data_IF_621039979312
#
_entry.id   IF_621039979312
#
_cell.length_a   1.000
_cell.length_b   1.000
_cell.length_c   1.000
_cell.angle_alpha   90.00
_cell.angle_beta   90.00
_cell.angle_gamma   90.00
#
_symmetry.space_group_name_H-M   'P 1'
#
loop_
_entity.id
_entity.type
_entity.pdbx_description
1 polymer ?
#
# COMPACT_ATOMS: atom_id res chain seq x y z
N UNK A 1 -1.99 -48.36 88.74
CA UNK A 1 -2.41 -48.84 87.67
C UNK A 1 -3.61 -47.43 86.59
N UNK A 2 -3.60 -47.83 85.84
CA UNK A 2 -4.62 -47.29 84.57
C UNK A 2 -4.63 -45.99 84.30
N UNK A 3 -4.20 -45.68 83.49
CA UNK A 3 -5.18 -45.19 82.02
C UNK A 3 -5.21 -43.32 82.10
N UNK A 4 -4.86 -43.16 80.51
CA UNK A 4 -5.11 -42.19 79.60
C UNK A 4 -4.03 -40.72 79.68
N UNK A 5 -3.42 -40.39 78.18
CA UNK A 5 -4.19 -40.61 76.77
C UNK A 5 -3.73 -39.41 76.29
N UNK A 6 -3.24 -39.85 74.64
CA UNK A 6 -3.42 -38.75 73.66
C UNK A 6 -2.07 -38.10 73.47
N UNK A 7 -1.31 -38.37 72.54
CA UNK A 7 -1.70 -37.85 70.90
C UNK A 7 -1.61 -36.38 70.68
N UNK A 8 -0.01 -36.10 69.69
CA UNK A 8 0.49 -34.54 69.24
C UNK A 8 1.23 -35.06 68.02
N UNK A 9 1.03 -34.85 67.17
CA UNK A 9 1.24 -34.78 65.49
C UNK A 9 2.75 -34.14 65.10
N UNK A 10 4.06 -34.50 64.44
CA UNK A 10 4.21 -34.34 63.21
C UNK A 10 4.36 -33.05 62.69
N UNK A 11 5.34 -32.64 62.18
CA UNK A 11 6.14 -32.56 60.95
C UNK A 11 7.25 -32.03 60.75
N UNK A 12 8.48 -32.54 59.89
CA UNK A 12 9.78 -32.00 59.40
C UNK A 12 9.59 -31.85 58.22
N UNK A 13 9.05 -30.59 57.21
CA UNK A 13 9.24 -30.57 56.05
C UNK A 13 10.65 -30.47 55.78
N UNK A 14 11.22 -31.17 55.18
CA UNK A 14 12.49 -30.28 53.97
C UNK A 14 12.01 -30.39 52.76
N UNK A 15 12.12 -29.06 52.35
CA UNK A 15 11.71 -28.45 51.06
C UNK A 15 13.25 -28.97 50.10
N UNK A 16 12.91 -29.98 49.33
CA UNK A 16 13.59 -29.95 48.28
C UNK A 16 12.98 -29.46 47.31
N UNK A 17 13.79 -28.41 46.46
CA UNK A 17 13.83 -27.59 45.01
C UNK A 17 14.40 -28.27 43.88
N UNK A 18 13.44 -29.07 43.46
CA UNK A 18 14.13 -29.79 41.90
C UNK A 18 13.50 -28.45 40.87
N UNK A 19 14.07 -27.76 40.29
CA UNK A 19 13.82 -27.34 39.11
C UNK A 19 13.82 -28.40 38.11
N UNK A 20 13.42 -28.86 37.49
CA UNK A 20 13.19 -29.73 36.41
C UNK A 20 12.30 -28.80 35.41
N UNK A 21 13.49 -28.20 34.24
CA UNK A 21 12.77 -28.21 32.76
C UNK A 21 11.85 -27.83 32.40
N UNK A 22 11.77 -26.55 32.05
CA UNK A 22 10.97 -26.85 30.83
C UNK A 22 12.14 -25.29 30.14
N UNK A 23 13.07 -25.76 28.89
CA UNK A 23 12.98 -24.10 28.21
C UNK A 23 12.29 -24.41 27.22
N UNK A 24 11.62 -23.11 27.32
CA UNK A 24 10.20 -22.85 26.24
C UNK A 24 11.47 -22.45 25.12
N UNK A 25 11.77 -23.31 24.20
CA UNK A 25 11.40 -23.48 22.50
C UNK A 25 10.86 -22.76 22.27
N UNK A 26 10.32 -21.54 22.52
CA UNK A 26 10.14 -20.64 20.84
C UNK A 26 10.53 -21.35 19.90
N UNK A 27 9.59 -22.20 19.10
CA UNK A 27 9.85 -22.29 18.30
C UNK A 27 9.63 -21.43 17.37
N UNK A 28 10.78 -20.58 16.51
CA UNK A 28 10.81 -19.25 15.97
C UNK A 28 10.09 -20.75 14.71
N UNK A 29 9.15 -20.45 14.69
CA UNK A 29 8.33 -20.91 12.92
C UNK A 29 8.74 -19.60 12.13
N UNK A 30 10.05 -20.02 11.48
CA UNK A 30 10.69 -19.43 10.49
C UNK A 30 9.20 -19.09 9.83
N UNK A 31 8.63 -18.59 9.33
CA UNK A 31 7.35 -18.25 8.26
C UNK A 31 8.27 -18.66 7.07
N UNK A 32 8.41 -20.08 6.57
CA UNK A 32 8.34 -20.77 5.11
C UNK A 32 7.79 -19.33 3.77
N UNK A 33 9.20 -18.62 3.48
CA UNK A 33 8.50 -17.37 2.44
C UNK A 33 7.34 -18.36 1.78
N UNK A 34 6.32 -17.88 1.92
CA UNK A 34 5.21 -18.08 0.85
C UNK A 34 5.36 -17.71 -0.72
N UNK A 35 5.10 -19.13 -1.32
CA UNK A 35 5.45 -19.08 -2.42
C UNK A 35 5.64 -17.76 -3.39
N UNK A 36 6.04 -16.50 -3.91
CA UNK A 36 6.06 -15.66 -4.58
C UNK A 36 4.38 -15.61 -5.25
N UNK A 37 3.66 -15.01 -4.63
CA UNK A 37 2.83 -14.44 -5.35
C UNK A 37 2.42 -14.24 -6.08
N UNK A 38 2.95 -14.93 -7.63
CA UNK A 38 2.83 -14.25 -9.02
C UNK A 38 1.55 -14.20 -9.32
N UNK A 39 0.78 -12.93 -9.28
CA UNK A 39 -0.44 -12.58 -9.81
C UNK A 39 -0.32 -11.83 -10.78
N UNK A 40 -0.78 -12.32 -12.07
CA UNK A 40 -0.77 -11.06 -13.35
C UNK A 40 -2.45 -11.04 -13.70
N UNK A 41 -2.60 -9.86 -14.14
CA UNK A 41 -3.80 -9.42 -14.77
C UNK A 41 -3.67 -8.74 -16.12
N UNK A 42 -3.91 -9.09 -17.19
CA UNK A 42 -4.01 -7.74 -18.73
C UNK A 42 -5.24 -7.57 -18.51
N UNK A 43 -6.07 -7.90 -18.20
CA UNK A 43 -7.72 -7.16 -18.14
C UNK A 43 -8.44 -7.52 -19.27
N UNK A 44 -7.99 -8.70 -19.80
CA UNK A 44 -8.51 -8.66 -20.78
C UNK A 44 -10.02 -9.42 -20.72
N UNK A 45 -9.91 -10.33 -19.68
CA UNK A 45 -10.93 -10.77 -18.96
C UNK A 45 -11.20 -10.64 -17.19
N UNK A 46 -12.40 -10.37 -17.00
CA UNK A 46 -12.48 -10.25 -15.34
C UNK A 46 -11.92 -11.50 -14.64
N UNK A 47 -10.65 -11.50 -14.45
CA UNK A 47 -9.77 -12.21 -13.41
C UNK A 47 -10.35 -12.44 -11.91
N UNK A 48 -11.70 -11.80 -11.56
CA UNK A 48 -12.01 -11.54 -10.49
C UNK A 48 -11.30 -10.97 -8.91
N UNK A 49 -9.80 -10.61 -9.48
CA UNK A 49 -9.24 -10.01 -8.23
C UNK A 49 -8.98 -8.80 -7.43
N UNK A 50 -10.33 -8.02 -8.45
CA UNK A 50 -10.47 -7.10 -7.97
C UNK A 50 -11.60 -5.90 -7.64
N UNK A 51 -11.46 -5.27 -7.02
CA UNK A 51 -13.16 -4.36 -7.08
C UNK A 51 -12.64 -2.98 -6.97
N UNK A 52 -13.71 -2.55 -7.75
CA UNK A 52 -13.94 -0.59 -7.66
C UNK A 52 -15.05 -0.15 -7.40
N UNK A 53 -14.29 1.04 -7.20
CA UNK A 53 -14.75 1.71 -6.39
C UNK A 53 -14.79 3.39 -6.93
N UNK A 54 -15.76 4.04 -6.63
CA UNK A 54 -15.95 5.13 -7.53
C UNK A 54 -15.87 5.70 -8.92
N UNK A 55 -14.89 5.69 -9.70
CA UNK A 55 -15.05 5.79 -11.12
C UNK A 55 -14.48 4.57 -11.96
N UNK A 56 -13.48 3.95 -11.14
CA UNK A 56 -12.71 2.83 -11.24
C UNK A 56 -14.00 1.94 -12.65
N UNK A 57 -13.60 1.45 -13.32
CA UNK A 57 -13.82 0.44 -14.32
C UNK A 57 -13.11 -0.59 -14.88
N UNK A 58 -13.12 -1.61 -15.42
CA UNK A 58 -12.75 -2.38 -16.73
C UNK A 58 -13.44 -1.91 -17.99
N UNK A 59 -12.94 -1.74 -19.18
CA UNK A 59 -13.33 -2.04 -20.26
C UNK A 59 -12.25 -1.96 -20.90
N UNK A 60 -12.41 -2.67 -22.73
CA UNK A 60 -11.27 -2.75 -24.12
C UNK A 60 -10.17 -3.36 -23.20
N UNK A 61 -10.37 -4.02 -22.36
CA UNK A 61 -9.05 -5.09 -21.93
C UNK A 61 -8.14 -3.74 -21.37
N UNK A 62 -8.40 -3.04 -20.50
CA UNK A 62 -7.67 -2.03 -19.70
C UNK A 62 -8.70 -1.85 -18.32
N UNK A 63 -8.11 -1.26 -17.31
CA UNK A 63 -8.33 -0.63 -16.26
C UNK A 63 -8.24 1.22 -16.56
N UNK A 64 -9.88 1.42 -16.72
CA UNK A 64 -9.79 3.17 -16.12
C UNK A 64 -9.75 3.41 -14.95
N UNK A 65 -8.41 3.50 -14.40
CA UNK A 65 -8.70 4.21 -12.83
C UNK A 65 -9.32 6.01 -12.94
N UNK A 66 -9.71 6.79 -13.58
CA UNK A 66 -10.26 7.76 -13.91
C UNK A 66 -10.59 7.97 -15.13
N UNK A 67 -11.52 8.52 -15.22
CA UNK A 67 -12.41 8.87 -17.09
C UNK A 67 -12.74 9.73 -17.16
N UNK A 68 -11.69 11.20 -16.90
CA UNK A 68 -11.53 12.36 -17.41
C UNK A 68 -13.19 13.47 -17.04
N UNK A 69 -13.67 13.24 -15.52
CA UNK A 69 -14.57 13.65 -14.78
C UNK A 69 -13.79 14.83 -13.52
N UNK A 70 -14.66 15.63 -13.57
CA UNK A 70 -14.75 16.39 -12.24
C UNK A 70 -15.25 15.73 -11.25
N UNK A 71 -15.57 16.31 -10.18
CA UNK A 71 -15.79 15.77 -8.50
C UNK A 71 -15.62 14.67 -8.33
N UNK A 72 -14.44 13.92 -8.73
CA UNK A 72 -14.31 12.33 -8.64
C UNK A 72 -13.47 11.97 -7.34
N UNK A 73 -13.41 9.92 -7.22
CA UNK A 73 -12.54 9.17 -6.86
C UNK A 73 -13.28 8.04 -7.63
N UNK A 74 -11.60 7.43 -7.50
CA UNK A 74 -11.65 5.37 -7.47
C UNK A 74 -10.78 5.08 -6.69
N UNK A 75 -10.88 3.62 -6.29
CA UNK A 75 -10.24 3.16 -6.09
C UNK A 75 -10.37 1.51 -6.61
N UNK A 76 -9.68 0.60 -7.01
CA UNK A 76 -8.86 -0.53 -7.21
C UNK A 76 -8.80 -1.20 -6.21
N UNK A 77 -9.09 -1.84 -5.48
CA UNK A 77 -8.73 -2.86 -4.63
C UNK A 77 -8.51 -4.02 -5.18
N UNK A 78 -6.94 -4.78 -4.74
CA UNK A 78 -6.83 -6.00 -4.68
C UNK A 78 -7.58 -7.03 -4.02
N UNK A 79 -8.05 -7.87 -3.93
CA UNK A 79 -8.85 -8.87 -3.06
C UNK A 79 -8.05 -9.77 -2.44
N UNK A 80 -6.88 -9.95 -2.34
CA UNK A 80 -6.04 -10.83 -1.76
C UNK A 80 -5.08 -9.75 -0.88
N UNK A 81 -4.90 -10.29 0.29
CA UNK A 81 -3.87 -9.84 1.21
C UNK A 81 -2.39 -9.91 0.30
N UNK A 82 -1.47 -8.90 0.04
CA UNK A 82 -0.02 -8.86 0.03
C UNK A 82 0.69 -8.77 0.97
N UNK A 83 1.13 -9.84 0.67
CA UNK A 83 2.80 -10.32 1.62
C UNK A 83 4.03 -9.07 0.93
N UNK A 84 5.19 -9.37 2.03
CA UNK A 84 6.09 -8.35 1.87
C UNK A 84 7.80 -9.12 1.57
N UNK A 85 8.22 -8.81 1.22
CA UNK A 85 8.68 -8.19 0.15
C UNK A 85 7.86 -8.55 -0.85
N UNK A 86 7.57 -7.29 -2.01
CA UNK A 86 7.00 -7.58 -3.03
C UNK A 86 7.38 -6.77 -4.06
N UNK A 87 7.21 -7.11 -5.61
CA UNK A 87 7.59 -6.23 -6.80
C UNK A 87 6.82 -5.88 -7.59
N UNK A 88 5.67 -5.01 -7.88
CA UNK A 88 5.05 -4.72 -8.76
C UNK A 88 5.25 -3.93 -10.07
N UNK A 89 4.88 -4.54 -10.96
CA UNK A 89 4.75 -3.97 -12.60
C UNK A 89 3.59 -3.77 -13.17
N UNK A 90 3.35 -2.92 -13.85
CA UNK A 90 2.27 -2.47 -14.49
C UNK A 90 2.75 -1.31 -15.60
N UNK A 91 1.67 -1.52 -16.53
CA UNK A 91 1.65 -0.42 -17.76
C UNK A 91 0.51 0.70 -17.60
N UNK A 92 1.11 2.14 -17.37
CA UNK A 92 0.54 3.11 -17.42
C UNK A 92 0.63 4.43 -18.01
N UNK A 93 -0.97 4.37 -18.70
CA UNK A 93 -0.99 5.88 -19.41
C UNK A 93 -2.08 6.80 -18.69
N UNK A 94 -1.76 8.14 -18.67
CA UNK A 94 -2.30 9.21 -18.30
C UNK A 94 -2.27 10.60 -19.16
N UNK A 95 -3.73 11.45 -19.24
CA UNK A 95 -3.82 12.58 -20.12
C UNK A 95 -4.94 13.45 -19.04
N UNK A 96 -4.74 14.51 -19.53
CA UNK A 96 -5.32 15.81 -18.97
C UNK A 96 -4.41 16.12 -17.88
N UNK A 97 -4.72 16.94 -16.77
CA UNK A 97 -4.39 17.90 -15.56
C UNK A 97 -5.05 17.58 -14.35
N UNK A 98 -5.74 16.15 -14.24
CA UNK A 98 -6.29 16.34 -12.71
C UNK A 98 -5.33 16.14 -11.64
N UNK A 99 -5.53 15.68 -10.39
CA UNK A 99 -4.46 15.81 -9.38
C UNK A 99 -3.45 14.64 -9.20
N UNK A 100 -3.86 13.36 -8.95
CA UNK A 100 -3.08 12.38 -8.58
C UNK A 100 -3.88 10.77 -8.67
N UNK A 101 -3.02 10.43 -9.48
CA UNK A 101 -3.25 8.29 -9.71
C UNK A 101 -2.42 8.50 -8.66
N UNK A 102 -2.28 6.92 -7.66
CA UNK A 102 -1.63 6.61 -6.49
C UNK A 102 -1.68 5.21 -6.62
N UNK A 103 -0.67 4.62 -6.90
CA UNK A 103 -0.73 2.89 -6.43
C UNK A 103 -0.35 2.98 -4.13
N UNK A 104 -1.04 1.94 -4.25
CA UNK A 104 -1.19 1.81 -2.13
C UNK A 104 -1.00 0.65 -2.31
N UNK A 105 -0.05 0.65 -1.03
CA UNK A 105 0.20 -0.23 -0.07
C UNK A 105 0.33 -0.41 1.47
N UNK A 106 0.73 -1.71 2.13
CA UNK A 106 0.28 -1.51 3.58
C UNK A 106 -0.81 -0.29 4.03
N UNK A 107 -1.88 -0.08 3.25
CA UNK A 107 -2.89 0.90 3.02
C UNK A 107 -4.38 0.19 3.92
N UNK A 108 -4.53 1.02 5.43
CA UNK A 108 -5.92 0.87 5.57
C UNK A 108 -7.37 0.97 4.63
N UNK A 109 -8.07 0.11 4.80
CA UNK A 109 -9.41 -0.16 3.49
C UNK A 109 -9.89 0.41 4.33
N UNK A 110 -10.56 0.76 5.91
CA UNK A 110 -11.92 1.09 6.51
C UNK A 110 -11.35 2.49 6.47
N UNK A 111 -11.60 3.25 5.25
CA UNK A 111 -12.17 4.71 5.16
C UNK A 111 -13.23 5.20 4.10
N UNK A 112 -13.97 6.05 4.06
CA UNK A 112 -14.69 6.76 3.42
C UNK A 112 -13.81 7.46 2.46
N UNK A 113 -13.48 7.23 1.36
CA UNK A 113 -12.40 7.85 0.37
C UNK A 113 -13.44 9.07 -0.40
N UNK A 114 -12.39 10.05 -0.53
CA UNK A 114 -12.79 11.49 -0.92
C UNK A 114 -11.90 11.82 -2.15
N UNK A 115 -12.91 12.48 -3.08
CA UNK A 115 -11.73 12.65 -4.27
C UNK A 115 -11.43 14.41 -4.29
N UNK A 116 -11.17 14.83 -5.32
CA UNK A 116 -10.26 16.13 -5.43
C UNK A 116 -8.80 15.92 -5.04
N UNK A 117 -8.28 16.76 -4.07
CA UNK A 117 -6.78 16.62 -3.50
C UNK A 117 -6.48 15.61 -2.58
N UNK A 118 -7.23 15.04 -2.05
CA UNK A 118 -7.73 13.49 -1.60
C UNK A 118 -7.54 11.88 -2.25
N UNK A 119 -7.33 12.23 -3.63
CA UNK A 119 -7.09 11.42 -4.55
C UNK A 119 -7.88 9.91 -4.13
N UNK A 120 -8.78 10.12 -3.73
CA UNK A 120 -9.46 8.49 -2.85
C UNK A 120 -8.66 7.82 -2.11
N UNK A 121 -7.59 8.28 -1.81
CA UNK A 121 -6.25 7.76 -0.56
C UNK A 121 -6.97 8.12 0.83
N UNK A 122 -7.24 8.81 1.17
CA UNK A 122 -7.80 9.51 2.67
C UNK A 122 -9.28 9.76 2.63
N UNK A 123 -9.72 9.92 3.82
CA UNK A 123 -10.94 10.77 3.76
C UNK A 123 -10.84 12.20 3.80
N UNK A 124 -12.39 13.21 3.02
CA UNK A 124 -12.32 14.32 3.20
C UNK A 124 -12.28 15.22 4.62
N UNK A 125 -11.76 13.98 6.09
CA UNK A 125 -11.34 14.47 7.14
C UNK A 125 -10.52 13.45 8.34
N UNK A 126 -9.38 13.87 8.82
CA UNK A 126 -8.37 12.81 8.97
C UNK A 126 -7.47 12.39 7.89
N UNK A 127 -6.94 11.25 8.76
CA UNK A 127 -6.19 10.70 7.84
C UNK A 127 -6.60 9.00 7.55
N UNK A 128 -6.08 8.12 6.47
CA UNK A 128 -6.25 6.30 6.47
C UNK A 128 -4.61 6.18 6.46
N UNK A 129 -4.32 5.36 7.68
CA UNK A 129 -3.03 5.06 7.89
C UNK A 129 -2.46 4.41 6.25
N UNK A 130 -1.38 4.46 6.00
CA UNK A 130 -0.61 3.10 4.78
C UNK A 130 0.12 4.45 4.13
N UNK A 131 0.62 3.76 2.63
CA UNK A 131 1.41 4.68 1.94
C UNK A 131 0.76 4.41 0.47
N UNK A 132 1.53 4.99 -0.08
CA UNK A 132 1.49 5.73 -1.56
C UNK A 132 2.77 5.65 -2.29
N UNK A 133 2.63 5.38 -3.93
CA UNK A 133 3.23 6.13 -4.82
C UNK A 133 2.53 6.84 -5.74
N UNK A 134 2.70 7.65 -5.78
CA UNK A 134 1.69 9.16 -6.12
C UNK A 134 2.66 9.31 -7.77
N UNK A 135 1.59 9.67 -8.68
CA UNK A 135 1.58 10.34 -9.91
C UNK A 135 0.90 11.39 -10.29
N UNK A 136 1.47 12.06 -9.79
CA UNK A 136 0.78 13.54 -9.74
C UNK A 136 0.73 14.86 -10.73
N UNK A 137 -0.02 15.19 -11.37
CA UNK A 137 -0.03 15.80 -13.03
C UNK A 137 -0.67 16.98 -12.60
N UNK A 138 -0.95 17.63 -11.13
CA UNK A 138 -1.50 18.94 -11.13
C UNK A 138 -1.05 19.41 -9.50
N UNK A 139 0.02 20.30 -9.43
CA UNK A 139 0.56 20.79 -8.08
C UNK A 139 -0.55 21.81 -7.57
N UNK A 140 -0.69 21.39 -6.35
CA UNK A 140 -1.63 22.03 -5.46
C UNK A 140 -1.14 22.21 -4.17
N UNK A 141 -1.44 23.24 -3.01
CA UNK A 141 -0.58 23.86 -1.60
C UNK A 141 -0.36 22.45 -0.76
N UNK A 142 0.74 21.91 -1.16
CA UNK A 142 1.51 20.84 -0.14
C UNK A 142 2.28 20.13 -0.85
N UNK A 143 1.97 20.03 -2.29
CA UNK A 143 3.02 19.39 -3.25
C UNK A 143 4.60 20.04 -3.43
N UNK A 144 5.35 19.18 -3.70
CA UNK A 144 6.44 19.55 -3.97
C UNK A 144 6.67 20.73 -5.38
N UNK A 145 7.60 21.54 -5.07
CA UNK A 145 7.43 22.59 -6.61
C UNK A 145 6.81 23.52 -6.62
N UNK A 146 6.51 24.09 -7.24
CA UNK A 146 6.39 25.25 -8.20
C UNK A 146 5.16 24.87 -9.30
N UNK A 147 4.00 26.02 -9.17
CA UNK A 147 3.47 25.90 -10.62
C UNK A 147 3.92 25.25 -12.05
N UNK A 148 3.16 24.17 -12.53
CA UNK A 148 3.60 23.20 -13.42
C UNK A 148 4.41 22.46 -13.48
N UNK A 149 5.06 21.82 -12.45
CA UNK A 149 5.71 20.77 -11.93
C UNK A 149 4.60 19.65 -12.03
N UNK A 150 5.45 18.15 -11.96
CA UNK A 150 4.66 17.44 -12.07
C UNK A 150 5.58 16.10 -10.50
N UNK A 151 4.74 15.07 -10.22
CA UNK A 151 6.14 14.21 -9.14
C UNK A 151 5.87 12.93 -8.95
N UNK A 152 6.65 12.20 -8.82
CA UNK A 152 6.83 10.89 -8.33
C UNK A 152 6.64 10.74 -6.84
N UNK A 153 5.95 10.76 -5.92
CA UNK A 153 6.35 10.74 -4.62
C UNK A 153 6.01 9.37 -3.75
N UNK A 154 6.97 9.19 -2.76
CA UNK A 154 6.48 8.14 -1.79
C UNK A 154 5.55 9.02 -0.54
N UNK A 155 4.38 9.25 -0.57
CA UNK A 155 3.54 9.74 0.44
C UNK A 155 2.98 8.34 1.59
N UNK A 156 2.50 8.92 3.01
CA UNK A 156 2.45 8.44 3.51
C UNK A 156 1.13 8.93 4.64
N UNK A 157 0.18 8.20 4.93
CA UNK A 157 -1.46 8.68 5.54
C UNK A 157 -1.70 9.56 5.35
N UNK A 158 -1.77 10.77 4.34
CA UNK A 158 -2.41 11.40 3.41
C UNK A 158 -1.58 12.26 2.22
N UNK A 159 -2.07 12.70 1.47
CA UNK A 159 -1.31 13.03 -0.10
C UNK A 159 -0.88 14.31 0.04
N UNK A 160 -0.63 14.84 1.41
CA UNK A 160 0.07 16.18 1.74
C UNK A 160 1.32 15.27 2.10
N UNK A 161 1.66 14.35 2.79
CA UNK A 161 2.68 13.85 3.59
C UNK A 161 3.47 13.12 2.76
N UNK A 162 4.68 13.94 1.79
CA UNK A 162 5.47 13.56 0.95
C UNK A 162 6.79 13.06 1.85
N UNK A 163 7.35 11.84 1.59
CA UNK A 163 8.29 11.34 2.70
C UNK A 163 9.36 11.63 1.34
N UNK A 164 9.64 11.13 0.22
CA UNK A 164 10.21 11.28 -0.84
C UNK A 164 9.63 11.96 -2.11
N UNK A 165 9.87 12.69 -3.17
CA UNK A 165 9.52 12.77 -4.28
C UNK A 165 10.58 13.25 -5.48
N UNK A 166 10.73 13.05 -6.69
CA UNK A 166 10.79 13.57 -7.66
C UNK A 166 10.58 14.11 -8.77
N UNK A 167 10.90 15.36 -9.46
CA UNK A 167 10.06 15.96 -10.11
C UNK A 167 10.22 16.35 -11.50
N UNK A 168 9.21 16.54 -12.27
CA UNK A 168 10.12 16.60 -13.58
C UNK A 168 8.93 17.88 -14.60
N UNK A 169 8.90 18.15 -15.57
CA UNK A 169 8.56 18.66 -16.18
C UNK A 169 7.57 18.62 -16.49
N UNK A 170 6.27 19.23 -17.06
CA UNK A 170 4.75 18.77 -17.37
C UNK A 170 4.94 17.67 -19.11
N UNK A 171 6.00 18.34 -19.88
CA UNK A 171 5.82 17.85 -21.24
C UNK A 171 6.96 16.42 -21.04
N UNK A 172 7.63 16.40 -19.85
CA UNK A 172 8.45 15.16 -20.12
C UNK A 172 8.06 14.08 -18.81
N UNK A 173 6.93 14.05 -17.84
CA UNK A 173 6.09 13.30 -16.98
C UNK A 173 6.02 11.98 -18.02
N UNK A 174 6.61 11.30 -17.62
CA UNK A 174 6.64 9.66 -18.60
C UNK A 174 5.25 9.02 -18.67
N UNK A 175 4.15 9.03 -17.58
CA UNK A 175 3.04 8.80 -17.91
C UNK A 175 2.21 9.22 -18.67
N UNK A 176 2.46 11.19 -19.26
CA UNK A 176 1.48 11.42 -19.85
C UNK A 176 2.18 11.48 -21.71
N UNK A 177 3.50 10.75 -22.05
CA UNK A 177 3.40 10.78 -23.42
C UNK A 177 3.65 9.32 -23.87
N UNK A 178 2.19 8.48 -23.51
CA UNK A 178 2.29 7.34 -23.79
C UNK A 178 2.13 6.30 -22.92
N UNK A 179 1.76 5.07 -23.26
CA UNK A 179 1.76 4.05 -22.19
C UNK A 179 3.51 3.92 -21.77
N UNK A 180 3.81 3.84 -20.64
CA UNK A 180 4.54 3.78 -19.57
C UNK A 180 4.68 2.42 -18.83
N UNK A 181 5.97 1.63 -18.75
CA UNK A 181 5.97 0.42 -18.25
C UNK A 181 6.49 1.22 -16.96
N UNK A 182 5.93 0.64 -15.28
CA UNK A 182 6.17 0.86 -13.92
C UNK A 182 6.37 -0.29 -13.49
N UNK A 183 7.56 -0.16 -12.80
CA UNK A 183 8.10 -0.76 -11.67
C UNK A 183 7.97 -0.08 -10.63
N UNK A 184 7.72 -1.12 -9.16
CA UNK A 184 8.14 -0.59 -7.94
C UNK A 184 8.57 -1.93 -7.01
N UNK A 185 9.52 -1.60 -6.66
CA UNK A 185 10.15 -2.74 -5.39
C UNK A 185 9.88 -2.24 -4.08
N UNK A 186 9.24 -2.89 -3.31
CA UNK A 186 8.95 -2.71 -1.96
C UNK A 186 9.25 -3.51 -1.08
N UNK A 187 10.57 -3.76 -0.14
CA UNK A 187 10.78 -4.52 0.95
C UNK A 187 10.53 -3.63 2.25
N UNK A 188 10.98 -4.68 3.34
CA UNK A 188 10.32 -3.59 4.73
C UNK A 188 10.67 -2.86 5.24
N UNK A 189 12.06 -2.07 4.11
CA UNK A 189 12.75 -0.42 4.75
C UNK A 189 13.31 0.24 3.65
N UNK A 190 12.66 0.04 3.11
CA UNK A 190 13.10 0.55 1.28
C UNK A 190 11.93 0.24 -0.10
N UNK A 191 11.82 1.43 -0.76
CA UNK A 191 11.18 1.45 -2.05
C UNK A 191 11.71 1.82 -3.27
N UNK A 192 11.91 1.45 -4.47
CA UNK A 192 12.25 1.68 -5.57
C UNK A 192 11.22 1.77 -6.26
N UNK A 193 11.18 3.01 -7.62
CA UNK A 193 10.29 3.20 -8.57
C UNK A 193 11.27 3.87 -9.68
N UNK A 194 10.82 2.46 -11.01
CA UNK A 194 11.13 2.68 -12.05
C UNK A 194 10.19 3.23 -12.88
N UNK A 195 10.76 3.92 -14.15
CA UNK A 195 9.62 4.06 -14.88
C UNK A 195 10.08 4.22 -16.52
N UNK A 196 9.66 3.19 -17.46
CA UNK A 196 10.31 3.21 -18.74
C UNK A 196 12.26 2.62 -18.35
N UNK A 197 12.66 2.08 -17.03
CA UNK A 197 13.91 1.51 -16.79
C UNK A 197 14.49 2.84 -16.82
N UNK A 198 13.86 3.91 -16.46
CA UNK A 198 14.38 5.33 -15.89
C UNK A 198 14.31 5.36 -14.45
N UNK A 199 15.00 6.12 -13.26
CA UNK A 199 15.16 5.28 -11.79
C UNK A 199 14.24 7.06 -11.15
N UNK A 200 13.61 6.69 -10.82
CA UNK A 200 12.25 7.41 -10.31
C UNK A 200 12.27 7.77 -8.48
N UNK A 201 12.66 7.09 -7.97
CA UNK A 201 12.65 7.29 -6.29
C UNK A 201 13.68 5.78 -5.93
N UNK A 202 14.45 6.11 -5.29
CA UNK A 202 15.34 5.22 -4.24
C UNK A 202 15.42 5.91 -2.33
N UNK A 203 14.47 4.98 -1.65
CA UNK A 203 14.06 5.86 -0.62
C UNK A 203 14.21 4.62 0.60
N UNK A 204 15.38 4.89 1.34
CA UNK A 204 14.71 3.79 3.03
C UNK A 204 14.03 4.84 3.54
N UNK A 205 12.78 3.94 4.37
CA UNK A 205 11.71 4.17 4.92
C UNK A 205 11.28 3.07 5.72
N UNK A 206 10.83 3.39 7.39
CA UNK A 206 10.41 2.00 7.84
C UNK A 206 9.15 2.22 8.31
N UNK A 207 8.33 1.60 7.55
CA UNK A 207 7.11 0.99 7.26
C UNK A 207 6.57 0.59 8.35
N UNK A 208 4.88 0.97 8.84
CA UNK A 208 3.99 0.72 9.33
C UNK A 208 3.49 -0.62 8.70
N UNK A 209 3.49 -2.03 8.77
CA UNK A 209 3.21 -3.60 7.76
C UNK A 209 1.69 -3.62 8.95
N UNK A 210 0.98 -2.85 9.68
CA UNK A 210 -0.21 -3.28 10.51
C UNK A 210 -0.86 -3.75 9.33
N UNK A 211 -1.25 -2.78 8.16
CA UNK A 211 -2.01 -3.53 7.08
C UNK A 211 -1.79 -3.75 5.95
N UNK A 212 -2.29 -4.84 4.91
CA UNK A 212 -2.44 -5.13 4.24
C UNK A 212 -3.04 -5.06 3.05
N UNK A 213 -3.73 -3.49 2.67
CA UNK A 213 -4.09 -3.40 1.94
C UNK A 213 -3.26 -3.19 0.64
N UNK A 214 -3.76 -3.35 -0.48
CA UNK A 214 -2.73 -3.40 -2.07
C UNK A 214 -4.23 -2.88 -3.07
N UNK A 215 -3.45 -1.63 -3.77
CA UNK A 215 -4.46 -1.63 -4.73
C UNK A 215 -4.13 0.32 -5.32
N UNK A 216 -5.12 0.50 -6.28
CA UNK A 216 -4.88 1.71 -6.84
C UNK A 216 -5.58 2.71 -6.42
N UNK A 217 -5.75 4.09 -6.59
CA UNK A 217 -6.61 4.97 -6.25
C UNK A 217 -6.20 6.30 -7.11
N UNK A 218 -7.41 7.46 -7.31
CA UNK A 218 -7.29 8.67 -7.82
C UNK A 218 -7.91 9.22 -7.58
N UNK A 219 -8.04 10.95 -7.73
CA UNK A 219 -9.02 12.07 -7.84
C UNK A 219 -8.93 12.92 -8.75
N UNK A 220 -10.11 13.62 -8.82
CA UNK A 220 -10.15 14.88 -9.72
C UNK A 220 -10.87 15.94 -9.46
N UNK A 221 -10.58 17.11 -9.25
CA UNK A 221 -11.54 18.02 -8.69
C UNK A 221 -12.05 18.92 -10.08
N UNK A 222 -11.64 20.13 -10.00
CA UNK A 222 -11.17 21.22 -10.81
C UNK A 222 -11.26 20.69 -12.44
N UNK A 223 -9.97 19.99 -11.99
CA UNK A 223 -9.02 19.76 -13.62
C UNK A 223 -9.29 17.98 -13.36
N UNK A 224 -9.63 17.21 -15.18
CA UNK A 224 -9.77 16.48 -15.59
C UNK A 224 -8.74 15.31 -15.94
N UNK A 225 -8.37 14.40 -15.31
CA UNK A 225 -7.93 13.12 -16.14
C UNK A 225 -8.70 12.17 -16.06
N UNK A 226 -7.79 11.48 -17.12
CA UNK A 226 -7.91 10.26 -17.79
C UNK A 226 -6.82 9.41 -17.36
N UNK A 227 -6.99 8.16 -16.74
CA UNK A 227 -5.69 7.70 -16.22
C UNK A 227 -6.23 5.65 -15.91
N UNK A 228 -4.81 5.32 -16.97
CA UNK A 228 -5.55 3.76 -17.36
C UNK A 228 -4.27 2.87 -16.76
N UNK A 229 -4.46 1.66 -16.46
CA UNK A 229 -4.01 0.49 -16.10
C UNK A 229 -4.05 -0.25 -16.85
N UNK A 230 -2.64 -0.88 -17.36
CA UNK A 230 -2.69 -2.27 -17.59
C UNK A 230 -1.55 -3.90 -17.26
N UNK A 231 -1.68 -4.74 -17.66
CA UNK A 231 -0.58 -5.62 -17.76
C UNK A 231 0.11 -6.05 -16.11
N UNK A 232 -0.87 -5.99 -14.94
CA UNK A 232 -0.68 -5.40 -13.56
C UNK A 232 0.47 -7.43 -13.19
N UNK A 233 1.50 -7.08 -12.72
CA UNK A 233 2.33 -8.47 -12.34
C UNK A 233 2.67 -8.13 -11.17
N UNK A 234 2.50 -9.04 -9.95
CA UNK A 234 3.13 -8.55 -8.85
C UNK A 234 3.76 -10.13 -8.41
N UNK A 235 5.05 -9.90 -7.94
CA UNK A 235 6.11 -11.22 -7.58
C UNK A 235 6.21 -11.33 -6.24
#
# INVERSE_FOLDING_TARGET
MLLHKKVGYYLLTVTLFVILACPWLSVVVAQIPSTPVITADDFSTDSGLWTYHGVASRGNGVITLLDNRTDTYSQLWFKRELGYPFRLEFDAWGEGWGEAAIMMFFKDKNYVPSGGENNGFQPSTGIAPGYGIEFDYYPYNGDPGSWGTHHVALIEDNTRNHVAYNMSSTSSFPTRVGWSHVMIVVNETHVTVDINGIHWLDVDHDFDLEYQGFGFCGGCNWNKMLFQIDNVIIT
#
